data_IF_973408665665
#
_entry.id   IF_973408665665
#
_cell.length_a   1.000
_cell.length_b   1.000
_cell.length_c   1.000
_cell.angle_alpha   90.00
_cell.angle_beta   90.00
_cell.angle_gamma   90.00
#
_symmetry.space_group_name_H-M   'P 1'
#
loop_
_entity.id
_entity.type
_entity.pdbx_description
1 polymer ?
#
# COMPACT_ATOMS: atom_id res chain seq x y z
N UNK A 1 -4.67 -14.89 -36.58
CA UNK A 1 -4.97 -15.33 -37.02
C UNK A 1 -5.09 -15.83 -38.26
N UNK A 2 -4.86 -16.95 -38.90
CA UNK A 2 -4.67 -17.94 -39.27
C UNK A 2 -6.45 -18.32 -40.47
N UNK A 3 -6.11 -17.88 -41.54
CA UNK A 3 -7.33 -18.23 -42.39
C UNK A 3 -6.91 -19.08 -43.25
N UNK A 4 -7.81 -20.13 -43.47
CA UNK A 4 -7.22 -20.72 -44.69
C UNK A 4 -8.61 -21.34 -45.77
N UNK A 5 -8.47 -21.35 -47.11
CA UNK A 5 -9.26 -21.47 -47.60
C UNK A 5 -9.30 -23.04 -48.78
N UNK A 6 -10.30 -23.60 -49.18
CA UNK A 6 -9.99 -24.72 -50.62
C UNK A 6 -11.61 -24.62 -51.83
N UNK A 7 -10.72 -24.65 -52.27
CA UNK A 7 -12.10 -24.93 -53.63
C UNK A 7 -12.70 -26.64 -53.46
N UNK A 8 -13.54 -26.87 -54.11
CA UNK A 8 -14.59 -28.05 -54.11
C UNK A 8 -13.68 -29.32 -54.70
N UNK A 9 -12.68 -28.91 -55.08
CA UNK A 9 -11.80 -30.24 -56.08
C UNK A 9 -10.47 -30.45 -54.83
N UNK A 10 -10.71 -29.99 -53.83
CA UNK A 10 -9.72 -29.76 -53.12
C UNK A 10 -8.50 -29.07 -52.68
N UNK A 11 -8.45 -28.03 -53.52
CA UNK A 11 -6.81 -27.21 -53.87
C UNK A 11 -7.12 -26.62 -52.88
N UNK A 12 -6.13 -26.09 -51.97
CA UNK A 12 -5.97 -25.25 -50.94
C UNK A 12 -5.22 -23.95 -51.05
N UNK A 13 -5.84 -22.69 -50.73
CA UNK A 13 -5.35 -21.51 -51.02
C UNK A 13 -4.12 -21.91 -49.66
N UNK A 14 -2.78 -21.03 -50.28
CA UNK A 14 -1.81 -20.62 -49.53
C UNK A 14 -2.88 -19.90 -48.54
N UNK A 15 -2.10 -20.24 -46.95
CA UNK A 15 -2.27 -19.58 -45.53
C UNK A 15 -2.26 -18.34 -45.61
N UNK A 16 -3.11 -17.30 -45.43
CA UNK A 16 -2.93 -15.68 -44.86
C UNK A 16 -2.64 -15.46 -43.19
N UNK A 17 -1.52 -15.24 -43.17
CA UNK A 17 -1.88 -15.08 -41.70
C UNK A 17 -1.88 -13.21 -41.29
N UNK A 18 -2.83 -13.16 -40.38
CA UNK A 18 -3.15 -11.59 -40.33
C UNK A 18 -2.33 -11.46 -38.40
N UNK A 19 -1.61 -10.48 -38.23
CA UNK A 19 -0.96 -10.37 -37.58
C UNK A 19 -1.92 -9.12 -36.86
N UNK A 20 -2.05 -8.67 -35.17
CA UNK A 20 -2.62 -7.69 -34.72
C UNK A 20 -2.30 -7.38 -33.38
N UNK A 21 -1.90 -5.88 -32.83
CA UNK A 21 -1.48 -5.87 -32.10
C UNK A 21 -2.78 -5.64 -31.54
N UNK A 22 -2.75 -6.24 -29.72
CA UNK A 22 -4.05 -5.60 -28.70
C UNK A 22 -3.31 -4.38 -27.97
N UNK A 23 -3.94 -3.62 -27.99
CA UNK A 23 -2.93 -2.61 -27.13
C UNK A 23 -3.53 -2.94 -25.42
N UNK A 24 -2.30 -2.86 -24.66
CA UNK A 24 -2.15 -3.36 -23.39
C UNK A 24 -2.71 -2.41 -22.52
N UNK A 25 -3.88 -2.83 -21.43
CA UNK A 25 -4.24 -2.10 -20.47
C UNK A 25 -3.65 -1.54 -19.22
N UNK A 26 -3.24 -0.39 -18.63
CA UNK A 26 -3.18 -1.00 -16.84
C UNK A 26 -4.23 -0.81 -16.53
N UNK A 27 -3.97 -2.02 -15.13
CA UNK A 27 -5.16 -2.13 -14.50
C UNK A 27 -5.48 -0.95 -13.65
N UNK A 28 -6.72 -1.01 -13.56
CA UNK A 28 -7.23 0.12 -11.99
C UNK A 28 -6.69 -0.51 -10.78
N UNK A 29 -6.13 0.09 -10.02
CA UNK A 29 -5.44 -0.03 -8.18
C UNK A 29 -6.16 0.92 -7.34
N UNK A 30 -6.88 0.40 -6.73
CA UNK A 30 -7.38 1.75 -5.66
C UNK A 30 -7.05 1.02 -4.11
N UNK A 31 -6.48 1.57 -3.19
CA UNK A 31 -5.88 1.74 -2.17
C UNK A 31 -7.05 2.23 -0.43
N UNK A 32 -7.68 0.97 -0.29
CA UNK A 32 -9.16 1.93 0.90
C UNK A 32 -8.26 2.25 1.88
N UNK A 33 -7.63 1.28 2.58
CA UNK A 33 -7.02 1.46 3.59
C UNK A 33 -5.67 0.84 3.57
N UNK A 34 -4.55 1.53 4.29
CA UNK A 34 -4.62 2.38 5.18
C UNK A 34 -4.81 3.44 3.87
N UNK A 35 -4.98 4.99 4.89
CA UNK A 35 -4.98 6.18 4.27
C UNK A 35 -3.51 6.25 4.22
N UNK A 36 -3.12 7.62 3.23
CA UNK A 36 -1.83 8.44 2.77
C UNK A 36 -1.76 9.21 4.64
N UNK A 37 0.03 9.15 4.82
CA UNK A 37 0.04 9.59 5.91
C UNK A 37 -0.48 9.42 7.14
N UNK A 38 -1.09 7.87 7.52
CA UNK A 38 -1.15 7.63 8.43
C UNK A 38 -0.51 6.85 9.11
N UNK A 39 -0.42 7.23 10.86
CA UNK A 39 0.04 6.99 11.77
C UNK A 39 -0.61 5.67 12.82
N UNK A 40 0.26 4.77 13.07
CA UNK A 40 0.22 3.28 13.55
C UNK A 40 0.87 3.16 14.93
N UNK A 41 0.49 2.37 16.21
CA UNK A 41 1.60 2.30 17.00
C UNK A 41 1.41 1.18 17.41
N UNK A 42 1.46 0.45 16.40
CA UNK A 42 1.80 -1.34 16.02
C UNK A 42 1.87 -1.25 14.45
N UNK A 43 3.24 -2.27 14.80
CA UNK A 43 4.03 -2.30 13.22
C UNK A 43 3.39 -3.25 12.57
N UNK A 44 2.32 -4.54 12.63
CA UNK A 44 1.14 -5.05 11.95
C UNK A 44 -0.12 -4.26 11.54
N UNK A 45 0.01 -3.89 10.00
CA UNK A 45 -1.01 -3.05 9.71
C UNK A 45 -2.22 -3.96 9.10
N UNK A 46 -3.07 -3.39 8.68
CA UNK A 46 -4.10 -4.23 8.02
C UNK A 46 -4.31 -2.94 6.49
N UNK A 47 -4.40 -3.77 5.34
CA UNK A 47 -4.99 -3.05 4.64
C UNK A 47 -5.91 -4.06 3.45
N UNK A 48 -6.79 -2.75 2.45
CA UNK A 48 -7.70 -3.41 1.81
C UNK A 48 -7.23 -2.55 0.70
N UNK A 49 -8.59 -2.93 -0.66
CA UNK A 49 -8.30 -1.89 -1.87
C UNK A 49 -9.09 -2.81 -2.45
N UNK A 50 -8.96 -2.38 -4.29
CA UNK A 50 -9.87 -2.90 -5.57
C UNK A 50 -9.22 -2.95 -6.35
N UNK A 51 -8.60 -3.58 -7.05
CA UNK A 51 -8.14 -3.97 -8.47
C UNK A 51 -8.54 -4.82 -9.51
N UNK A 52 -8.77 -4.68 -10.85
CA UNK A 52 -9.13 -5.25 -12.13
C UNK A 52 -7.54 -6.16 -12.55
N UNK A 53 -6.79 -5.64 -12.24
CA UNK A 53 -5.17 -6.87 -12.53
C UNK A 53 -5.28 -8.45 -12.24
N UNK A 54 -4.42 -9.04 -12.56
CA UNK A 54 -4.30 -10.36 -12.37
C UNK A 54 -3.56 -10.65 -11.23
N UNK A 55 -2.63 -9.88 -10.63
CA UNK A 55 -1.29 -10.29 -10.07
C UNK A 55 -1.59 -8.76 -9.13
N UNK A 56 -1.54 -9.00 -7.87
CA UNK A 56 -0.96 -7.61 -7.42
C UNK A 56 0.14 -8.34 -5.78
N UNK A 57 1.23 -7.36 -5.46
CA UNK A 57 2.24 -7.26 -4.83
C UNK A 57 1.99 -6.19 -3.69
N UNK A 58 2.48 -6.08 -2.40
CA UNK A 58 2.58 -5.23 -1.74
C UNK A 58 4.04 -5.26 -1.16
N UNK A 59 5.10 -4.75 -1.10
CA UNK A 59 6.23 -3.96 -0.17
C UNK A 59 6.73 -3.38 0.87
N UNK A 60 7.31 -2.94 1.39
CA UNK A 60 7.60 -2.45 2.48
C UNK A 60 9.12 -1.51 2.54
N UNK A 61 9.40 -0.72 2.18
CA UNK A 61 10.82 -0.01 1.83
C UNK A 61 11.08 -1.08 1.06
N UNK A 62 12.62 -1.42 1.12
CA UNK A 62 13.46 -1.96 0.68
C UNK A 62 13.54 -3.90 0.90
N UNK A 63 12.18 -4.03 1.25
CA UNK A 63 11.87 -5.07 1.61
C UNK A 63 11.52 -6.28 0.80
N UNK A 64 10.76 -7.56 0.87
CA UNK A 64 10.79 -8.22 -0.21
C UNK A 64 9.59 -8.16 -0.52
N UNK A 65 8.91 -8.24 -1.73
CA UNK A 65 7.54 -8.35 -2.40
C UNK A 65 6.63 -9.15 -1.57
N UNK A 66 5.76 -9.16 -1.31
CA UNK A 66 4.49 -10.21 -1.32
C UNK A 66 3.47 -10.31 -2.29
N UNK A 67 2.77 -11.37 -2.51
CA UNK A 67 1.97 -11.61 -3.53
C UNK A 67 0.45 -11.64 -2.40
N UNK A 68 -0.55 -10.52 -2.86
CA UNK A 68 -1.91 -10.47 -2.25
C UNK A 68 -2.30 -11.38 -3.40
N UNK A 69 -3.67 -11.84 -2.79
CA UNK A 69 -4.40 -13.02 -3.34
C UNK A 69 -5.37 -11.77 -3.67
N UNK A 70 -5.98 -11.92 -4.63
CA UNK A 70 -7.64 -10.60 -5.42
C UNK A 70 -8.57 -11.66 -5.56
N UNK A 71 -9.51 -11.37 -4.82
CA UNK A 71 -10.60 -12.19 -4.73
C UNK A 71 -12.05 -10.70 -5.66
N UNK A 72 -12.97 -11.13 -6.29
CA UNK A 72 -14.00 -10.44 -7.24
C UNK A 72 -13.44 -9.08 -7.15
N UNK A 73 -12.15 -8.67 -7.32
CA UNK A 73 -11.69 -7.68 -7.63
C UNK A 73 -11.20 -6.59 -6.38
N UNK A 74 -11.15 -7.26 -5.29
CA UNK A 74 -11.12 -7.04 -3.99
C UNK A 74 -10.06 -7.58 -3.37
N UNK A 75 -8.86 -7.09 -2.41
CA UNK A 75 -8.02 -7.61 -1.68
C UNK A 75 -8.07 -7.17 -0.48
N UNK A 76 -7.21 -7.76 0.31
CA UNK A 76 -6.92 -7.74 1.79
C UNK A 76 -5.87 -8.20 2.34
N UNK A 77 -4.88 -7.85 3.57
CA UNK A 77 -4.25 -8.63 4.15
C UNK A 77 -3.41 -7.53 5.20
N UNK A 78 -2.19 -7.98 5.93
CA UNK A 78 -1.81 -7.45 6.28
C UNK A 78 -0.03 -7.25 6.40
N UNK A 79 0.57 -6.27 6.74
CA UNK A 79 1.97 -6.26 6.27
C UNK A 79 3.06 -5.66 7.76
N UNK A 80 3.86 -5.57 7.53
CA UNK A 80 4.33 -4.97 9.09
C UNK A 80 5.62 -3.98 8.40
N UNK A 81 5.38 -2.98 9.34
CA UNK A 81 5.97 -1.13 9.06
C UNK A 81 7.88 -1.86 9.75
N UNK A 82 8.90 -1.33 8.58
CA UNK A 82 9.78 -2.18 9.17
C UNK A 82 10.55 -1.43 10.01
N UNK A 83 10.60 0.19 9.99
CA UNK A 83 10.80 1.10 11.31
C UNK A 83 10.02 1.89 12.34
N UNK A 84 10.59 2.51 13.07
CA UNK A 84 9.90 3.86 13.54
C UNK A 84 9.65 5.27 12.49
N UNK A 85 9.00 6.15 12.85
CA UNK A 85 8.72 7.18 11.78
C UNK A 85 8.19 6.61 10.44
N UNK A 86 8.93 7.34 9.46
CA UNK A 86 8.40 6.97 7.93
C UNK A 86 8.77 5.46 7.08
N UNK A 87 7.58 4.92 7.13
CA UNK A 87 7.62 3.79 6.03
C UNK A 87 6.89 3.97 4.72
N UNK A 88 7.63 3.63 3.83
CA UNK A 88 6.79 3.87 2.64
C UNK A 88 6.75 2.35 1.72
N UNK A 89 4.98 2.40 1.46
CA UNK A 89 4.61 1.02 1.33
C UNK A 89 4.14 1.34 -0.35
N UNK A 90 4.53 0.19 -1.27
CA UNK A 90 4.23 0.10 -2.15
C UNK A 90 3.56 -1.02 -2.69
N UNK A 91 2.37 -0.98 -3.62
CA UNK A 91 1.45 -1.48 -4.48
C UNK A 91 1.45 -1.80 -5.47
N UNK A 92 1.90 -3.03 -6.35
CA UNK A 92 1.41 -3.15 -8.05
C UNK A 92 0.83 -3.83 -8.21
N UNK A 93 0.00 -3.35 -9.35
CA UNK A 93 -1.24 -4.16 -9.78
C UNK A 93 -0.50 -4.34 -11.03
N UNK A 94 -0.62 -6.06 -11.41
CA UNK A 94 -0.60 -6.30 -13.13
C UNK A 94 -1.07 -7.00 -13.84
N UNK A 95 -1.51 -6.42 -15.02
CA UNK A 95 -2.56 -7.11 -15.58
C UNK A 95 -1.89 -8.03 -16.51
N UNK A 96 -2.63 -8.93 -16.87
CA UNK A 96 -2.67 -10.67 -17.75
C UNK A 96 -1.78 -10.14 -19.12
N UNK A 97 -1.79 -8.79 -19.33
CA UNK A 97 -0.59 -8.58 -20.03
C UNK A 97 0.27 -7.92 -19.79
N UNK A 98 0.95 -8.14 -18.61
CA UNK A 98 1.79 -7.90 -18.25
C UNK A 98 2.47 -6.32 -17.46
N UNK A 99 1.61 -5.26 -18.01
CA UNK A 99 1.41 -3.87 -17.38
C UNK A 99 0.97 -4.01 -16.22
N UNK A 100 1.77 -2.53 -15.56
CA UNK A 100 1.57 -2.35 -13.74
C UNK A 100 1.01 -1.18 -13.83
N UNK A 101 0.26 -0.84 -12.71
CA UNK A 101 -0.07 0.20 -11.83
C UNK A 101 0.53 0.44 -10.42
N UNK A 102 1.26 1.05 -10.09
CA UNK A 102 1.75 1.55 -8.75
C UNK A 102 1.41 2.53 -8.46
N UNK A 103 0.82 2.35 -6.80
CA UNK A 103 0.58 3.32 -5.87
C UNK A 103 1.42 2.72 -5.13
N UNK A 104 1.62 4.35 -4.01
CA UNK A 104 2.73 4.47 -3.01
C UNK A 104 1.76 4.68 -1.54
N UNK A 105 1.83 4.45 -0.27
CA UNK A 105 1.88 5.24 0.84
C UNK A 105 2.62 5.19 1.43
N UNK A 106 3.05 6.66 2.06
CA UNK A 106 3.84 7.24 3.08
C UNK A 106 2.81 6.68 4.87
N UNK A 107 3.32 5.72 5.65
CA UNK A 107 3.03 5.82 6.97
C UNK A 107 3.87 5.77 7.91
N UNK A 108 3.47 5.77 8.97
CA UNK A 108 3.78 6.69 10.32
C UNK A 108 4.48 5.47 11.35
N UNK A 109 5.11 4.67 11.88
CA UNK A 109 5.46 4.26 12.77
C UNK A 109 5.25 5.02 14.10
N UNK A 110 4.37 4.70 15.28
CA UNK A 110 5.12 5.53 16.50
C UNK A 110 4.71 4.54 17.76
N UNK A 111 5.34 3.49 17.78
CA UNK A 111 5.28 2.58 19.62
C UNK A 111 6.07 3.51 20.75
N UNK A 112 6.42 4.61 20.80
CA UNK A 112 6.97 5.29 21.80
C UNK A 112 5.76 5.85 22.45
N UNK A 113 5.97 5.56 23.86
CA UNK A 113 4.57 6.50 24.46
C UNK A 113 5.19 7.86 25.36
N UNK A 114 5.14 9.15 25.03
CA UNK A 114 5.40 9.80 25.83
C UNK A 114 5.34 9.54 27.20
N UNK A 115 6.82 10.91 27.66
CA UNK A 115 6.96 10.51 29.09
C UNK A 115 6.73 12.05 29.82
N UNK A 116 6.95 11.55 30.66
CA UNK A 116 6.40 12.99 31.99
C UNK A 116 8.04 12.78 32.28
N UNK A 117 8.84 13.82 31.63
CA UNK A 117 10.62 14.40 32.19
C UNK A 117 10.68 14.88 33.74
N UNK A 118 9.65 15.72 33.90
CA UNK A 118 10.05 17.06 34.61
C UNK A 118 8.24 17.60 35.23
N UNK A 119 8.06 17.38 36.66
CA UNK A 119 7.02 18.08 37.14
C UNK A 119 7.85 19.19 38.49
N UNK A 120 7.17 20.53 38.18
CA UNK A 120 7.93 21.76 39.06
C UNK A 120 6.85 22.36 39.60
N UNK A 121 6.81 22.65 40.89
CA UNK A 121 5.80 23.37 41.80
C UNK A 121 6.53 24.65 42.23
N UNK A 122 6.10 25.74 41.83
CA UNK A 122 6.48 27.43 41.78
C UNK A 122 5.53 28.02 42.62
N UNK A 123 5.68 28.62 43.32
CA UNK A 123 6.78 28.43 44.98
C UNK A 123 6.12 26.97 45.44
N UNK A 124 7.84 27.03 46.34
CA UNK A 124 6.98 25.60 46.96
C UNK A 124 7.93 25.54 48.64
N UNK A 125 7.53 25.66 49.43
CA UNK A 125 6.34 25.61 49.75
C UNK A 125 5.66 27.70 49.17
N UNK A 126 4.54 26.95 49.08
CA UNK A 126 3.52 28.18 49.12
C UNK A 126 2.86 28.70 49.94
N UNK A 127 2.00 29.51 50.29
CA UNK A 127 1.57 30.30 51.75
C UNK A 127 0.13 30.01 51.16
N UNK A 128 -0.78 30.12 52.23
CA UNK A 128 -2.33 29.83 52.49
C UNK A 128 -2.87 30.99 51.56
N UNK A 129 -3.59 30.87 50.37
CA UNK A 129 -4.69 31.70 49.97
C UNK A 129 -3.42 32.39 48.55
N UNK A 130 -2.45 31.75 48.41
CA UNK A 130 -1.54 32.55 47.34
C UNK A 130 -1.53 31.36 45.80
N UNK A 131 -1.47 31.81 44.84
CA UNK A 131 -1.04 30.65 44.07
C UNK A 131 -0.08 30.02 43.16
N UNK A 132 -0.01 29.33 42.90
CA UNK A 132 0.92 28.71 42.16
C UNK A 132 0.87 28.11 40.95
N UNK A 133 2.46 27.83 40.13
CA UNK A 133 2.50 27.06 38.72
C UNK A 133 2.85 25.86 39.03
N UNK A 134 2.27 24.94 38.33
CA UNK A 134 2.78 23.89 37.97
C UNK A 134 3.29 23.30 36.66
N UNK A 135 4.51 23.42 36.59
CA UNK A 135 4.99 23.15 35.37
C UNK A 135 5.04 21.36 34.76
N UNK A 136 4.91 21.19 33.91
CA UNK A 136 4.72 19.73 32.97
C UNK A 136 5.53 19.94 31.87
N UNK A 137 6.97 19.09 32.31
CA UNK A 137 7.48 18.48 30.83
C UNK A 137 7.29 17.55 29.80
N UNK A 138 6.92 17.24 29.08
CA UNK A 138 6.65 15.87 28.30
C UNK A 138 7.81 15.94 27.25
N UNK A 139 8.51 14.37 26.91
CA UNK A 139 9.26 14.10 25.86
C UNK A 139 8.89 13.01 25.42
N UNK A 140 8.52 12.87 24.19
CA UNK A 140 8.23 11.66 23.22
C UNK A 140 9.42 11.71 21.71
#
# INVERSE_FOLDING_TARGET
VKVTASDNDGNAAGAKTLTFNVLATAPNLAITSPAEGAYFKAKTVSFAGTTNGAKLTVKVGNGTAQNVTIADGKFSGTFDLAAEGKNVVTFVSTSASGVTTTITRNLYLDTVAPAISAVTITPNPVDAGKTYIISVSVTD
#
